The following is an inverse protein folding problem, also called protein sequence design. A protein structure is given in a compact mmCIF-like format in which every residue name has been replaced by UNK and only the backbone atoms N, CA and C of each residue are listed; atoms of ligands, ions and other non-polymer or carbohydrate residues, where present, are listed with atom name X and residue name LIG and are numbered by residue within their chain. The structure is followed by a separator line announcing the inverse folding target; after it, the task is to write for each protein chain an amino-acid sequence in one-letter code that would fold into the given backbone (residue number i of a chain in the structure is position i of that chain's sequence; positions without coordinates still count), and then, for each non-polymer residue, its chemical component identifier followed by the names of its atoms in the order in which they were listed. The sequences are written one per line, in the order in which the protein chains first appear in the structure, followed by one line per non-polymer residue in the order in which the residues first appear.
data_IF_875360573580
#
_entry.id   IF_875360573580
#
_cell.length_a   1.000
_cell.length_b   1.000
_cell.length_c   1.000
_cell.angle_alpha   90.00
_cell.angle_beta   90.00
_cell.angle_gamma   90.00
#
_symmetry.space_group_name_H-M   'P 1'
#
loop_
_entity.id
_entity.type
_entity.pdbx_description
1 polymer ?
#
# COMPACT_ATOMS: atom_id res chain seq x y z
N UNK A 1 73.58 -21.66 50.95
CA UNK A 1 72.99 -22.22 49.97
C UNK A 1 71.25 -21.29 49.85
N UNK A 2 71.31 -20.50 48.69
CA UNK A 2 70.05 -19.42 48.19
C UNK A 2 69.45 -20.35 47.31
N UNK A 3 68.39 -21.06 47.65
CA UNK A 3 67.17 -21.77 46.55
C UNK A 3 66.42 -20.68 45.72
N UNK A 4 66.98 -20.64 44.49
CA UNK A 4 66.45 -20.05 43.27
C UNK A 4 64.50 -20.56 43.27
N UNK A 5 64.11 -19.66 43.64
CA UNK A 5 62.31 -19.70 42.94
C UNK A 5 62.02 -19.84 41.61
N UNK A 6 61.87 -20.94 40.90
CA UNK A 6 61.45 -20.51 39.28
C UNK A 6 59.75 -20.31 39.46
N UNK A 7 59.44 -18.87 39.49
CA UNK A 7 58.40 -18.40 39.10
C UNK A 7 57.72 -18.85 38.05
N UNK A 8 56.38 -19.86 38.14
CA UNK A 8 55.69 -20.18 36.82
C UNK A 8 55.05 -18.66 35.58
N UNK A 9 55.61 -18.53 34.92
CA UNK A 9 55.29 -17.43 34.03
C UNK A 9 54.13 -18.21 32.92
N UNK A 10 52.93 -18.14 33.66
CA UNK A 10 51.70 -18.31 32.12
C UNK A 10 51.62 -17.64 31.65
N UNK A 11 52.15 -18.29 30.30
CA UNK A 11 52.27 -17.74 29.10
C UNK A 11 50.20 -17.63 28.43
N UNK A 12 49.70 -16.34 28.40
CA UNK A 12 48.36 -16.41 27.98
C UNK A 12 48.59 -16.22 26.72
N UNK A 13 48.31 -17.13 25.86
CA UNK A 13 48.60 -16.97 24.29
C UNK A 13 47.17 -16.17 23.90
N UNK A 14 47.52 -14.78 23.44
CA UNK A 14 46.37 -14.31 22.50
C UNK A 14 46.22 -15.22 21.42
N UNK A 15 44.60 -15.56 21.43
CA UNK A 15 44.03 -16.55 20.26
C UNK A 15 44.16 -14.93 19.19
N UNK A 16 44.58 -15.57 18.42
CA UNK A 16 43.93 -14.18 17.13
C UNK A 16 43.09 -14.99 16.71
N UNK A 17 42.72 -14.12 16.16
CA UNK A 17 40.99 -14.31 15.29
C UNK A 17 41.62 -15.30 14.07
N UNK A 18 41.61 -16.59 14.00
CA UNK A 18 40.95 -17.18 12.65
C UNK A 18 40.81 -16.98 11.19
N UNK A 19 41.92 -16.62 10.38
CA UNK A 19 40.99 -16.33 8.97
C UNK A 19 40.04 -16.61 8.26
N UNK A 20 39.67 -17.93 8.89
CA UNK A 20 38.54 -18.43 8.34
C UNK A 20 37.29 -17.44 9.34
N UNK A 21 37.76 -17.30 10.65
CA UNK A 21 36.63 -16.81 11.14
C UNK A 21 36.04 -15.01 11.06
N UNK A 22 37.36 -14.52 10.29
CA UNK A 22 37.10 -13.53 9.69
C UNK A 22 36.39 -13.17 8.23
N UNK A 23 36.60 -14.47 7.47
CA UNK A 23 36.02 -14.31 6.02
C UNK A 23 34.68 -14.78 6.15
N UNK A 24 33.78 -16.26 7.40
CA UNK A 24 32.68 -15.57 8.17
C UNK A 24 32.11 -14.71 8.21
N UNK A 25 32.34 -14.32 8.98
CA UNK A 25 31.68 -13.12 9.63
C UNK A 25 31.91 -12.09 8.68
N UNK A 26 32.73 -11.74 7.62
CA UNK A 26 32.64 -10.87 6.74
C UNK A 26 31.64 -11.15 5.17
N UNK A 27 31.54 -12.61 5.36
CA UNK A 27 30.42 -13.23 4.38
C UNK A 27 29.11 -13.08 5.08
N UNK A 28 28.82 -12.59 6.22
CA UNK A 28 27.50 -12.68 6.95
C UNK A 28 27.25 -10.91 6.35
N UNK A 29 28.35 -10.06 6.88
CA UNK A 29 28.04 -8.70 6.78
C UNK A 29 27.49 -8.97 4.98
N UNK A 30 28.26 -9.01 4.34
CA UNK A 30 27.78 -8.68 2.93
C UNK A 30 26.45 -9.29 2.45
N UNK A 31 25.77 -10.30 2.94
CA UNK A 31 24.57 -11.03 2.93
C UNK A 31 23.54 -10.29 3.25
N UNK A 32 23.92 -9.80 4.73
CA UNK A 32 23.21 -8.92 5.28
C UNK A 32 22.74 -7.89 4.59
N UNK A 33 23.91 -6.81 4.42
CA UNK A 33 23.66 -5.72 3.48
C UNK A 33 23.34 -5.78 2.63
N UNK A 34 23.49 -6.98 1.60
CA UNK A 34 22.87 -7.33 0.32
C UNK A 34 20.75 -7.25 0.67
N UNK A 35 20.60 -8.49 1.73
CA UNK A 35 19.43 -8.84 1.80
C UNK A 35 18.59 -7.09 1.75
N UNK A 36 19.33 -6.07 2.76
CA UNK A 36 18.80 -4.57 3.29
C UNK A 36 18.48 -4.28 2.39
N UNK A 37 19.59 -3.94 1.34
CA UNK A 37 19.51 -3.49 -0.54
C UNK A 37 18.84 -3.92 -0.74
N UNK A 38 18.10 -5.25 -1.08
CA UNK A 38 16.98 -6.03 -2.19
C UNK A 38 15.86 -5.49 -1.82
N UNK A 39 15.58 -5.65 -0.17
CA UNK A 39 14.23 -5.36 0.72
C UNK A 39 13.97 -3.34 0.33
N UNK A 40 15.47 -2.49 0.27
CA UNK A 40 15.03 -1.18 0.22
C UNK A 40 14.69 -0.70 -1.23
N UNK A 41 15.01 -1.73 -2.20
CA UNK A 41 15.02 -1.87 -3.67
C UNK A 41 13.39 -2.06 -4.20
N UNK A 42 12.60 -3.22 -3.42
CA UNK A 42 11.46 -4.05 -3.33
C UNK A 42 10.72 -2.57 -2.92
N UNK A 43 11.07 -1.79 -1.64
CA UNK A 43 10.07 -1.31 -0.99
C UNK A 43 9.92 0.03 -2.33
N UNK A 44 10.87 0.56 -3.20
CA UNK A 44 11.14 1.88 -3.69
C UNK A 44 10.43 1.84 -4.97
N UNK A 45 10.58 0.15 -5.47
CA UNK A 45 9.95 -0.59 -6.98
C UNK A 45 8.45 -0.26 -6.52
N UNK A 46 7.66 -0.72 -5.91
CA UNK A 46 6.41 -1.21 -5.18
C UNK A 46 5.19 0.17 -4.72
N UNK A 47 6.02 1.00 -4.02
CA UNK A 47 5.36 1.74 -3.20
C UNK A 47 5.33 3.21 -4.23
N UNK A 48 4.43 3.86 -4.51
CA UNK A 48 4.26 5.59 -4.64
C UNK A 48 3.18 6.19 -3.37
N UNK A 49 4.33 7.13 -2.83
CA UNK A 49 4.09 7.67 -1.73
C UNK A 49 3.38 9.48 -2.69
N UNK A 50 2.16 9.38 -2.07
CA UNK A 50 1.49 10.09 -2.39
C UNK A 50 0.58 10.70 -1.65
N UNK A 51 0.32 12.60 -0.94
CA UNK A 51 -0.68 12.61 -0.18
C UNK A 51 -2.63 13.11 -1.05
N UNK A 52 -3.25 12.80 0.27
CA UNK A 52 -4.62 12.69 -0.05
C UNK A 52 -4.68 14.25 -0.41
N UNK A 53 -5.40 14.73 -1.53
CA UNK A 53 -6.22 16.02 -1.68
C UNK A 53 -7.54 16.03 -1.54
N UNK A 54 -8.21 17.09 -0.72
CA UNK A 54 -9.98 16.64 -0.37
C UNK A 54 -10.03 15.80 0.20
N UNK A 55 -11.07 16.15 0.61
CA UNK A 55 -12.47 15.85 1.58
C UNK A 55 -12.87 14.51 1.36
N UNK A 56 -13.13 13.97 0.12
CA UNK A 56 -13.69 12.88 -0.69
C UNK A 56 -13.95 11.60 0.04
N UNK A 57 -12.54 11.03 0.62
CA UNK A 57 -12.60 10.36 1.65
C UNK A 57 -12.93 9.99 3.10
N UNK A 58 -13.44 11.18 3.46
CA UNK A 58 -13.82 11.37 4.97
C UNK A 58 -14.84 10.29 4.94
N UNK A 59 -14.79 9.60 6.90
CA UNK A 59 -13.53 9.93 7.42
C UNK A 59 -12.58 9.18 7.72
N UNK A 60 -12.80 8.06 6.70
CA UNK A 60 -11.38 7.27 6.29
C UNK A 60 -9.95 7.76 5.81
N UNK A 61 -10.12 8.35 5.23
CA UNK A 61 -8.66 9.32 4.82
C UNK A 61 -8.71 10.47 4.83
N UNK A 62 -8.10 11.21 5.53
CA UNK A 62 -8.39 13.31 6.09
C UNK A 62 -7.46 13.94 4.89
N UNK A 63 -7.81 14.94 4.66
CA UNK A 63 -7.16 15.94 3.75
C UNK A 63 -5.57 16.08 4.13
N UNK A 64 -4.36 15.71 3.28
CA UNK A 64 -2.96 15.90 3.56
C UNK A 64 -2.18 15.17 3.82
N UNK A 65 -3.23 13.55 4.87
CA UNK A 65 -2.88 12.52 4.79
C UNK A 65 -2.15 12.01 4.23
N UNK A 66 -0.57 11.41 4.06
CA UNK A 66 0.20 10.65 3.89
C UNK A 66 -0.21 9.11 3.10
N UNK A 67 -0.40 9.08 1.97
CA UNK A 67 -0.87 7.69 1.37
C UNK A 67 0.34 7.02 0.48
N UNK A 68 0.28 5.49 1.09
CA UNK A 68 1.36 4.48 0.37
C UNK A 68 0.87 3.55 -0.15
N UNK A 69 0.52 3.79 -1.72
CA UNK A 69 -0.09 3.19 -2.82
C UNK A 69 0.95 1.96 -3.37
N UNK A 70 -0.47 1.07 -2.99
CA UNK A 70 0.54 -0.45 -3.59
C UNK A 70 0.36 -0.39 -4.88
N UNK A 71 1.46 -0.17 -5.89
CA UNK A 71 1.32 -0.08 -7.49
C UNK A 71 1.50 -1.90 -8.02
N UNK A 72 1.85 -2.69 -7.24
CA UNK A 72 1.90 -4.28 -7.67
C UNK A 72 0.47 -4.71 -7.21
N UNK A 73 -0.10 -4.90 -6.41
CA UNK A 73 -1.67 -5.13 -6.39
C UNK A 73 -2.58 -5.54 -7.95
N UNK A 74 -2.91 -4.46 -8.52
CA UNK A 74 -3.34 -4.24 -9.59
C UNK A 74 -2.60 -4.42 -11.38
N UNK A 75 -1.31 -4.95 -10.97
CA UNK A 75 -0.92 -5.33 -12.12
C UNK A 75 -1.13 -7.13 -12.08
N UNK A 76 -1.36 -7.79 -11.02
CA UNK A 76 -1.72 -9.37 -11.17
C UNK A 76 -3.16 -9.38 -10.86
N UNK A 77 -3.67 -8.52 -10.18
CA UNK A 77 -5.03 -9.08 -9.64
C UNK A 77 -6.11 -7.13 -9.62
N UNK A 78 -7.05 -8.03 -10.54
CA UNK A 78 -8.37 -6.79 -10.53
C UNK A 78 -8.63 -6.14 -9.01
N UNK A 79 -8.90 -5.03 -9.62
CA UNK A 79 -9.75 -4.04 -8.24
C UNK A 79 -10.96 -4.66 -7.39
N UNK A 80 -11.47 -5.15 -6.61
CA UNK A 80 -12.67 -6.06 -5.68
C UNK A 80 -13.39 -4.79 -4.93
N UNK A 81 -14.59 -4.67 -4.93
CA UNK A 81 -15.40 -4.21 -4.09
C UNK A 81 -15.10 -3.95 -3.11
N UNK A 82 -15.20 -2.58 -2.26
CA UNK A 82 -15.22 -1.72 -1.48
C UNK A 82 -12.79 -1.83 -1.37
N UNK A 83 -12.03 -1.82 -2.41
CA UNK A 83 -11.07 -1.35 -2.47
C UNK A 83 -10.98 0.24 -2.63
N UNK A 84 -10.13 0.71 -1.81
CA UNK A 84 -9.53 1.81 -2.26
C UNK A 84 -8.40 2.38 -2.94
N UNK A 85 -9.05 2.50 -4.00
CA UNK A 85 -7.84 2.64 -5.39
C UNK A 85 -7.47 4.67 -5.49
N UNK A 86 -5.94 4.63 -6.49
CA UNK A 86 -5.69 5.90 -6.80
C UNK A 86 -5.44 5.86 -8.52
N UNK A 87 -6.12 6.73 -8.96
CA UNK A 87 -5.70 6.74 -10.13
C UNK A 87 -6.11 8.27 -11.13
N UNK A 88 -5.38 8.39 -12.23
CA UNK A 88 -5.64 9.70 -12.98
C UNK A 88 -6.62 9.90 -13.65
N UNK A 89 -7.21 10.90 -13.39
CA UNK A 89 -8.38 11.24 -14.53
C UNK A 89 -8.08 10.94 -15.79
N UNK A 90 -8.98 10.26 -16.50
CA UNK A 90 -8.81 10.29 -17.94
C UNK A 90 -7.26 10.30 -18.56
N UNK A 91 -6.37 9.74 -17.29
CA UNK A 91 -4.84 9.45 -17.81
C UNK A 91 -4.19 10.35 -17.82
N UNK A 92 -4.53 11.72 -17.46
CA UNK A 92 -3.78 12.97 -17.85
C UNK A 92 -2.43 13.05 -16.67
N UNK A 93 -1.52 12.94 -16.97
CA UNK A 93 -0.39 13.09 -16.20
C UNK A 93 -0.16 14.21 -15.42
N UNK A 94 -0.63 15.53 -15.37
CA UNK A 94 -0.66 16.95 -15.03
C UNK A 94 -2.00 17.03 -13.98
N UNK A 95 -2.46 15.65 -14.23
CA UNK A 95 -3.72 16.15 -13.11
C UNK A 95 -3.43 15.22 -11.70
N UNK A 96 -3.82 16.20 -10.54
CA UNK A 96 -4.30 15.35 -9.26
C UNK A 96 -4.30 13.82 -9.10
N UNK A 97 -3.84 13.21 -8.17
CA UNK A 97 -4.67 11.70 -8.43
C UNK A 97 -6.02 11.82 -7.52
N UNK A 98 -6.36 10.99 -8.42
CA UNK A 98 -8.03 10.87 -7.41
C UNK A 98 -7.72 9.35 -6.62
N UNK A 99 -8.16 9.56 -5.53
CA UNK A 99 -8.43 8.79 -4.53
C UNK A 99 -9.98 8.24 -4.38
N UNK A 100 -10.48 7.57 -4.68
CA UNK A 100 -12.07 6.78 -4.17
C UNK A 100 -11.68 5.35 -4.26
N UNK A 101 -13.21 4.94 -3.32
CA UNK A 101 -13.62 3.65 -3.01
C UNK A 101 -14.20 2.90 -4.60
N UNK A 102 -13.93 1.58 -4.85
CA UNK A 102 -14.32 0.73 -5.59
C UNK A 102 -16.02 0.06 -5.13
N UNK A 103 -17.20 0.75 -5.80
CA UNK A 103 -18.32 0.37 -5.18
C UNK A 103 -19.19 -0.73 -6.26
N UNK A 104 -18.36 -0.75 -7.40
CA UNK A 104 -19.17 -2.00 -8.19
C UNK A 104 -17.93 -2.08 -9.16
N UNK A 105 -18.03 -3.49 -10.33
CA UNK A 105 -16.99 -4.57 -10.63
C UNK A 105 -17.48 -4.67 -11.84
N UNK A 106 -16.51 -4.74 -13.30
CA UNK A 106 -17.01 -4.94 -14.17
C UNK A 106 -18.67 -6.09 -14.42
N UNK A 107 -19.08 -6.22 -14.97
CA UNK A 107 -20.17 -6.92 -15.63
C UNK A 107 -21.83 -6.54 -14.75
N UNK A 108 -21.10 -5.54 -13.71
CA UNK A 108 -22.33 -5.09 -12.79
C UNK A 108 -23.51 -4.06 -13.05
N UNK A 109 -24.26 -3.94 -12.59
CA UNK A 109 -24.71 -2.88 -12.73
C UNK A 109 -25.60 -1.74 -11.55
N UNK A 110 -25.49 -0.70 -11.72
CA UNK A 110 -25.07 0.65 -11.01
C UNK A 110 -26.39 1.29 -11.29
N UNK A 111 -27.28 1.77 -10.23
CA UNK A 111 -28.21 2.94 -10.35
C UNK A 111 -28.12 3.90 -9.12
N UNK A 112 -28.29 4.88 -9.19
CA UNK A 112 -28.39 5.66 -7.92
C UNK A 112 -29.57 6.70 -7.92
N UNK A 113 -30.99 6.03 -7.17
CA UNK A 113 -32.44 6.34 -6.99
C UNK A 113 -32.47 7.20 -5.65
N UNK A 114 -32.95 8.35 -5.57
CA UNK A 114 -33.55 8.62 -4.52
C UNK A 114 -31.95 8.79 -3.45
N UNK A 115 -31.13 9.00 -3.79
CA UNK A 115 -29.76 9.18 -3.18
C UNK A 115 -29.30 7.72 -3.01
N UNK A 116 -29.82 6.83 -3.00
CA UNK A 116 -29.72 5.16 -2.88
C UNK A 116 -29.12 4.49 -3.72
N UNK A 117 -27.37 3.96 -3.64
CA UNK A 117 -26.92 3.01 -4.48
C UNK A 117 -27.80 1.97 -4.56
N UNK A 118 -28.02 1.51 -5.92
CA UNK A 118 -28.28 0.30 -5.73
C UNK A 118 -27.43 -0.65 -7.12
N UNK A 119 -26.88 -1.77 -6.76
CA UNK A 119 -25.89 -2.44 -7.62
C UNK A 119 -26.58 -3.70 -8.04
N UNK A 120 -26.50 -4.54 -9.00
CA UNK A 120 -27.50 -5.13 -9.25
C UNK A 120 -28.93 -4.95 -9.08
N UNK A 121 -29.52 -4.17 -8.85
CA UNK A 121 -31.03 -4.04 -8.14
C UNK A 121 -31.26 -4.12 -6.79
N UNK A 122 -29.89 -4.25 -5.72
CA UNK A 122 -29.94 -4.69 -4.52
C UNK A 122 -29.44 -3.28 -3.92
N UNK A 123 -30.29 -2.85 -2.95
CA UNK A 123 -29.41 -1.21 -2.16
C UNK A 123 -28.65 -1.76 -1.26
N UNK A 124 -27.59 -0.72 -1.26
CA UNK A 124 -26.25 -0.67 -0.36
C UNK A 124 -26.93 -0.29 0.40
N UNK A 125 -27.34 -0.69 1.49
CA UNK A 125 -27.69 0.02 2.68
C UNK A 125 -26.47 -0.24 3.77
N UNK A 126 -25.77 1.24 4.32
CA UNK A 126 -24.31 0.91 4.52
C UNK A 126 -24.74 2.47 5.87
N UNK A 127 -24.88 2.37 7.22
CA UNK A 127 -25.14 3.20 7.94
C UNK A 127 -24.23 4.47 8.05
N UNK A 128 -23.67 3.87 7.54
CA UNK A 128 -22.67 5.17 7.12
C UNK A 128 -22.56 6.21 6.25
N UNK A 129 -23.26 5.23 5.51
CA UNK A 129 -23.05 6.13 3.85
C UNK A 129 -24.32 7.43 4.20
N UNK A 130 -23.87 8.90 3.68
CA UNK A 130 -25.13 9.73 3.59
C UNK A 130 -25.94 9.33 2.67
N UNK A 131 -26.81 10.01 2.08
CA UNK A 131 -27.80 9.83 1.24
C UNK A 131 -26.91 10.48 -0.22
N UNK A 132 -26.90 10.12 -1.67
CA UNK A 132 -26.19 11.08 -2.05
C UNK A 132 -26.84 11.95 -2.96
N UNK A 133 -26.38 12.93 -2.70
CA UNK A 133 -26.94 14.23 -3.10
C UNK A 133 -27.18 14.12 -4.63
N UNK A 134 -26.11 13.92 -5.50
CA UNK A 134 -25.78 14.15 -6.85
C UNK A 134 -25.84 12.59 -7.83
N UNK A 135 -26.86 12.08 -8.46
CA UNK A 135 -26.14 10.87 -8.92
C UNK A 135 -25.31 10.33 -10.00
N UNK A 136 -24.90 11.56 -10.67
CA UNK A 136 -24.36 11.55 -11.55
C UNK A 136 -24.55 11.04 -12.84
N UNK A 137 -23.67 10.49 -13.43
CA UNK A 137 -24.27 9.29 -14.28
C UNK A 137 -25.19 7.94 -14.40
N UNK A 138 -24.93 7.77 -12.85
CA UNK A 138 -25.49 6.82 -12.54
C UNK A 138 -26.97 6.62 -12.03
N UNK A 139 -27.85 8.37 -12.74
CA UNK A 139 -29.42 8.21 -12.54
C UNK A 139 -30.12 7.57 -13.60
N UNK A 140 -29.60 7.06 -14.47
CA UNK A 140 -29.93 6.12 -15.48
C UNK A 140 -29.25 4.54 -15.14
N UNK A 141 -29.86 3.65 -14.82
CA UNK A 141 -29.10 2.62 -14.85
C UNK A 141 -28.30 1.78 -16.14
N UNK A 142 -26.65 2.04 -15.72
CA UNK A 142 -25.61 1.96 -15.96
C UNK A 142 -24.82 0.18 -16.03
N UNK A 143 -24.84 -0.57 -17.01
CA UNK A 143 -23.84 -1.92 -16.96
C UNK A 143 -22.92 -1.64 -16.92
N UNK A 144 -21.67 -1.68 -16.09
CA UNK A 144 -20.10 -1.72 -16.74
C UNK A 144 -19.52 -2.60 -17.47
N UNK A 145 -18.76 -2.07 -18.54
CA UNK A 145 -18.10 -2.88 -19.30
C UNK A 145 -17.12 -4.21 -18.64
N UNK A 146 -16.04 -4.41 -19.16
CA UNK A 146 -15.52 -5.46 -18.81
C UNK A 146 -14.22 -4.86 -18.48
N UNK A 147 -13.92 -4.03 -18.20
CA UNK A 147 -12.61 -2.83 -17.66
C UNK A 147 -13.52 -1.62 -17.02
N UNK A 148 -14.79 -1.72 -16.82
CA UNK A 148 -15.04 -0.55 -16.14
C UNK A 148 -15.45 -0.90 -15.00
N UNK A 149 -15.17 0.18 -13.89
CA UNK A 149 -15.57 0.12 -12.35
C UNK A 149 -15.90 1.05 -12.05
N UNK A 150 -16.92 1.08 -11.16
CA UNK A 150 -17.73 2.21 -10.40
C UNK A 150 -16.94 2.42 -9.06
N UNK A 151 -16.85 4.14 -8.88
CA UNK A 151 -16.12 4.53 -7.83
C UNK A 151 -16.42 5.41 -7.27
N UNK A 152 -16.94 5.91 -5.83
CA UNK A 152 -17.45 6.87 -5.22
C UNK A 152 -16.27 7.05 -4.35
N UNK A 153 -16.52 8.40 -3.53
CA UNK A 153 -15.85 8.68 -2.31
C UNK A 153 -16.78 8.47 -1.21
N UNK A 154 -16.02 8.16 0.23
CA UNK A 154 -16.60 7.75 1.58
C UNK A 154 -17.59 8.99 1.55
N UNK A 155 -17.28 10.47 1.57
CA UNK A 155 -17.73 11.21 1.76
C UNK A 155 -18.26 11.86 0.13
N UNK A 156 -19.85 11.02 0.10
CA UNK A 156 -20.19 11.25 -1.33
C UNK A 156 -21.04 12.74 -1.96
N UNK A 157 -21.06 13.54 -0.47
CA UNK A 157 -21.96 14.98 -1.18
C UNK A 157 -20.89 15.90 -0.91
N UNK A 158 -19.30 15.75 -1.00
CA UNK A 158 -18.41 16.47 -1.23
C UNK A 158 -17.21 16.67 -2.61
#
# INVERSE_FOLDING_TARGET
MRRRQRGLQFYRKKKGLSMQAVKEVFSWIVLSVLAVFLAFMVIWAVGLRTNMIGVSMEPGLTNGQGILVNRLKYRFFSPQTGDVVVFLPNGNQNAHYYVKRVVAVPGQTVLIQNGILYIDGKAQENEEMDLIASAGIAENEIKLGKDEYFVLGDNCNN
#
